data_IF_048480532944
#
_entry.id   IF_048480532944
#
_cell.length_a   1.000
_cell.length_b   1.000
_cell.length_c   1.000
_cell.angle_alpha   90.00
_cell.angle_beta   90.00
_cell.angle_gamma   90.00
#
_symmetry.space_group_name_H-M   'P 1'
#
loop_
_entity.id
_entity.type
_entity.pdbx_description
1 polymer ?
#
# COMPACT_ATOMS: atom_id res chain seq x y z
N UNK A 1 -5.82 21.09 -10.94
CA UNK A 1 -5.63 19.80 -10.50
C UNK A 1 -4.78 19.10 -11.35
N UNK A 2 -3.51 18.90 -10.63
CA UNK A 2 -2.41 17.80 -11.81
C UNK A 2 -2.52 16.45 -11.59
N UNK A 3 -3.17 16.65 -13.05
CA UNK A 3 -3.69 14.57 -13.06
C UNK A 3 -2.22 13.73 -13.13
N UNK A 4 -1.24 14.38 -13.68
CA UNK A 4 -0.07 13.74 -13.72
C UNK A 4 0.73 13.84 -12.29
N UNK A 5 0.35 14.21 -11.50
CA UNK A 5 1.01 14.48 -10.25
C UNK A 5 0.60 13.32 -9.24
N UNK A 6 -1.14 13.24 -9.65
CA UNK A 6 -1.76 12.19 -8.94
C UNK A 6 -1.48 10.60 -8.78
N UNK A 7 -1.09 10.49 -10.09
CA UNK A 7 -1.43 9.31 -10.80
C UNK A 7 0.33 8.48 -10.70
N UNK A 8 1.31 9.14 -10.15
CA UNK A 8 2.25 8.77 -10.28
C UNK A 8 2.05 7.99 -8.82
N UNK A 9 1.91 7.86 -7.67
CA UNK A 9 1.96 7.49 -6.72
C UNK A 9 0.89 6.17 -6.86
N UNK A 10 0.00 6.29 -7.19
CA UNK A 10 -1.10 4.85 -8.70
C UNK A 10 -0.19 3.68 -8.98
N UNK A 11 0.54 4.60 -9.94
CA UNK A 11 1.67 3.35 -10.75
C UNK A 11 2.37 2.53 -10.22
N UNK A 12 3.37 3.80 -8.95
CA UNK A 12 4.46 3.23 -8.24
C UNK A 12 3.77 2.00 -7.35
N UNK A 13 2.24 2.14 -6.93
CA UNK A 13 1.46 0.82 -6.34
C UNK A 13 1.52 -0.02 -6.56
N UNK A 14 1.01 0.07 -8.26
CA UNK A 14 0.40 -1.34 -9.00
C UNK A 14 1.79 -1.93 -9.89
N UNK A 15 2.57 -0.86 -9.76
CA UNK A 15 4.00 -1.99 -9.86
C UNK A 15 4.50 -2.74 -8.73
N UNK A 16 4.36 -2.47 -7.80
CA UNK A 16 4.77 -3.31 -6.47
C UNK A 16 3.86 -4.18 -6.42
N UNK A 17 2.23 -4.20 -6.70
CA UNK A 17 1.90 -5.02 -6.71
C UNK A 17 1.95 -6.54 -7.72
N UNK A 18 2.25 -5.98 -8.77
CA UNK A 18 3.44 -6.74 -9.82
C UNK A 18 3.82 -7.61 -9.64
N UNK A 19 4.81 -7.02 -8.79
CA UNK A 19 6.29 -7.76 -8.51
C UNK A 19 5.68 -9.06 -7.73
N UNK A 20 5.01 -8.18 -6.56
CA UNK A 20 4.08 -9.02 -5.47
C UNK A 20 3.54 -10.55 -5.91
N UNK A 21 3.01 -10.25 -6.98
CA UNK A 21 2.24 -11.04 -7.51
C UNK A 21 2.86 -12.26 -8.52
N UNK A 22 4.07 -11.79 -9.08
CA UNK A 22 4.64 -12.40 -9.87
C UNK A 22 6.15 -13.40 -9.01
N UNK A 23 6.62 -12.59 -7.85
CA UNK A 23 7.16 -13.42 -6.78
C UNK A 23 6.37 -14.39 -6.35
N UNK A 24 4.97 -14.13 -5.98
CA UNK A 24 3.90 -15.61 -5.58
C UNK A 24 4.03 -16.64 -6.58
N UNK A 25 3.99 -16.38 -8.06
CA UNK A 25 4.03 -17.02 -8.89
C UNK A 25 4.87 -18.47 -9.35
N UNK A 26 5.76 -17.23 -9.16
CA UNK A 26 7.33 -17.99 -9.37
C UNK A 26 7.70 -18.68 -8.00
N UNK A 27 7.37 -18.40 -6.97
CA UNK A 27 7.98 -18.97 -5.53
C UNK A 27 6.91 -20.21 -4.77
N UNK A 28 5.75 -19.92 -5.14
CA UNK A 28 4.72 -21.30 -4.90
C UNK A 28 4.82 -20.77 -3.26
N UNK A 29 3.66 -21.18 -2.70
CA UNK A 29 2.44 -21.41 -1.99
C UNK A 29 3.34 -21.17 -0.56
N UNK A 30 4.40 -21.82 -0.28
CA UNK A 30 5.34 -22.38 0.74
C UNK A 30 6.48 -21.40 0.33
N UNK A 31 6.98 -20.85 0.37
CA UNK A 31 8.09 -19.34 0.06
C UNK A 31 7.09 -18.47 0.20
N UNK A 32 6.02 -18.21 -0.44
CA UNK A 32 5.30 -17.24 -0.64
C UNK A 32 4.49 -17.00 1.11
N UNK A 33 4.18 -17.91 1.39
CA UNK A 33 3.36 -18.21 2.95
C UNK A 33 4.73 -17.38 3.99
N UNK A 34 5.70 -18.26 4.13
CA UNK A 34 6.76 -17.71 5.23
C UNK A 34 6.91 -16.08 5.05
N UNK A 35 7.29 -15.67 3.61
CA UNK A 35 7.50 -13.79 3.45
C UNK A 35 6.11 -13.58 3.67
N UNK A 36 4.91 -14.12 3.36
CA UNK A 36 3.24 -13.34 3.74
C UNK A 36 3.43 -13.56 5.21
N UNK A 37 3.19 -14.48 6.14
CA UNK A 37 3.89 -14.11 7.96
C UNK A 37 4.86 -13.24 7.97
N UNK A 38 6.20 -13.35 7.69
CA UNK A 38 7.12 -12.26 8.40
C UNK A 38 6.95 -11.06 7.34
N UNK A 39 6.04 -10.36 6.78
CA UNK A 39 5.62 -9.25 6.11
C UNK A 39 4.69 -8.81 6.59
N UNK A 40 3.02 -9.29 6.78
CA UNK A 40 1.83 -9.10 7.51
C UNK A 40 1.94 -8.12 8.22
N UNK A 41 2.96 -8.32 9.88
CA UNK A 41 2.90 -7.17 10.81
C UNK A 41 2.98 -5.87 10.23
N UNK A 42 4.33 -5.58 9.09
CA UNK A 42 4.61 -4.56 8.77
C UNK A 42 3.21 -3.90 7.38
N UNK A 43 3.19 -4.74 6.59
CA UNK A 43 1.83 -4.56 6.17
C UNK A 43 0.49 -3.63 6.90
N UNK A 44 0.16 -4.60 8.18
CA UNK A 44 -0.56 -4.20 9.13
C UNK A 44 -0.12 -2.73 9.60
N UNK A 45 0.86 -2.27 10.22
CA UNK A 45 1.28 -1.44 10.91
C UNK A 45 1.48 -0.54 9.84
N UNK A 46 1.90 -0.40 8.21
CA UNK A 46 1.56 -0.04 6.89
C UNK A 46 -0.17 0.80 6.20
N UNK A 47 -0.72 -0.07 7.03
CA UNK A 47 -2.39 0.18 6.78
C UNK A 47 -2.30 1.14 7.59
N UNK A 48 -2.40 0.30 9.08
CA UNK A 48 -2.67 1.57 10.22
C UNK A 48 -2.22 3.14 9.81
N UNK A 49 -1.20 2.99 10.04
CA UNK A 49 -0.28 4.43 9.27
C UNK A 49 -0.87 5.13 8.31
N UNK A 50 -1.37 4.52 7.19
CA UNK A 50 -1.58 5.05 6.28
C UNK A 50 -3.29 5.70 6.19
N UNK A 51 -3.86 4.96 6.60
CA UNK A 51 -4.85 5.42 7.59
C UNK A 51 -5.55 6.23 8.19
N UNK A 52 -4.43 6.24 9.47
CA UNK A 52 -4.82 7.58 10.38
C UNK A 52 -3.90 8.59 9.69
N UNK A 53 -3.07 8.91 9.09
CA UNK A 53 -2.61 10.02 7.81
C UNK A 53 -3.97 10.77 6.98
N UNK A 54 -4.73 9.59 6.39
CA UNK A 54 -5.82 9.82 5.53
C UNK A 54 -6.68 10.65 6.44
N UNK A 55 -7.62 9.95 7.88
CA UNK A 55 -7.96 10.81 8.54
C UNK A 55 -7.44 11.54 9.30
N UNK A 56 -6.42 12.18 9.65
CA UNK A 56 -5.70 13.44 9.74
C UNK A 56 -5.62 14.53 8.87
N UNK A 57 -5.58 14.01 7.81
CA UNK A 57 -5.95 14.76 6.29
C UNK A 57 -7.09 15.19 6.06
N UNK A 58 -8.39 14.37 6.22
CA UNK A 58 -9.67 14.41 6.33
C UNK A 58 -10.33 14.99 7.51
N UNK A 59 -9.95 15.26 8.37
CA UNK A 59 -10.21 16.25 9.52
C UNK A 59 -9.99 17.51 9.17
N UNK A 60 -8.94 17.24 8.59
CA UNK A 60 -8.39 19.03 8.76
C UNK A 60 -8.75 20.00 7.15
N UNK A 61 -9.54 18.82 6.27
CA UNK A 61 -10.45 18.99 5.25
C UNK A 61 -11.68 19.67 5.68
N UNK A 62 -12.22 19.02 6.58
CA UNK A 62 -13.71 19.71 7.26
C UNK A 62 -13.23 20.62 8.27
N UNK A 63 -12.31 20.66 9.08
CA UNK A 63 -12.38 22.10 9.50
C UNK A 63 -11.85 23.44 9.17
N UNK A 64 -11.10 23.51 8.09
CA UNK A 64 -10.84 24.64 6.80
C UNK A 64 -12.28 25.08 5.81
N UNK A 65 -13.66 24.01 6.12
CA UNK A 65 -15.04 24.49 5.32
C UNK A 65 -15.88 24.80 6.22
#
# INVERSE_FOLDING_TARGET
MDLEQDFRPFLIFGIICTFGAAAVTIGGISFVGVWMDALYPIIVLFAVASLSISWIRWKKMDEES
#
